data_IF_697556222892
#
_entry.id   IF_697556222892
#
_cell.length_a   1.000
_cell.length_b   1.000
_cell.length_c   1.000
_cell.angle_alpha   90.00
_cell.angle_beta   90.00
_cell.angle_gamma   90.00
#
_symmetry.space_group_name_H-M   'P 1'
#
loop_
_entity.id
_entity.type
_entity.pdbx_description
1 polymer ?
#
# COMPACT_ATOMS: atom_id res chain seq x y z
N UNK A 1 28.58 -22.54 -29.92
CA UNK A 1 27.74 -23.11 -29.80
C UNK A 1 27.66 -23.02 -27.87
N UNK A 2 26.67 -23.43 -27.63
CA UNK A 2 26.40 -23.19 -25.85
C UNK A 2 26.50 -24.86 -25.61
N UNK A 3 27.17 -25.26 -24.44
CA UNK A 3 27.80 -25.92 -23.97
C UNK A 3 26.25 -26.85 -23.84
N UNK A 4 26.61 -28.47 -24.06
CA UNK A 4 25.41 -28.92 -23.48
C UNK A 4 25.94 -30.22 -22.71
N UNK A 5 25.71 -30.86 -21.80
CA UNK A 5 25.68 -32.06 -21.36
C UNK A 5 25.26 -33.18 -20.78
N UNK A 6 23.76 -32.96 -21.57
CA UNK A 6 22.48 -33.87 -21.46
C UNK A 6 22.97 -35.39 -22.12
N UNK A 7 22.44 -35.79 -21.13
CA UNK A 7 23.08 -37.93 -21.11
C UNK A 7 24.75 -37.98 -20.69
N UNK A 8 25.38 -36.63 -20.26
CA UNK A 8 26.66 -37.50 -19.48
C UNK A 8 26.65 -37.26 -17.93
N UNK A 9 27.88 -38.58 -17.95
CA UNK A 9 28.24 -38.68 -16.68
C UNK A 9 29.00 -37.57 -15.93
N UNK A 10 29.30 -38.17 -14.35
CA UNK A 10 30.21 -36.92 -14.02
C UNK A 10 31.75 -37.43 -14.54
N UNK A 11 31.98 -38.03 -14.63
CA UNK A 11 33.15 -38.23 -15.35
C UNK A 11 33.63 -37.51 -16.70
N UNK A 12 32.49 -37.65 -17.51
CA UNK A 12 32.68 -36.99 -19.16
C UNK A 12 32.68 -35.71 -18.80
N UNK A 13 32.25 -34.95 -17.34
CA UNK A 13 32.16 -33.55 -17.48
C UNK A 13 33.50 -33.29 -16.29
N UNK A 14 33.86 -33.96 -15.93
CA UNK A 14 35.49 -33.69 -15.43
C UNK A 14 36.10 -33.24 -16.50
N UNK A 15 36.23 -34.74 -17.56
CA UNK A 15 37.09 -34.92 -18.76
C UNK A 15 37.32 -33.89 -19.70
N UNK A 16 35.81 -33.10 -20.00
CA UNK A 16 35.73 -32.11 -20.81
C UNK A 16 36.78 -30.83 -20.04
N UNK A 17 36.87 -30.70 -18.79
CA UNK A 17 37.66 -29.53 -18.38
C UNK A 17 39.27 -30.08 -18.02
N UNK A 18 39.58 -30.94 -18.07
CA UNK A 18 40.95 -31.85 -17.80
C UNK A 18 41.43 -32.77 -18.09
N UNK A 19 40.94 -32.63 -19.54
CA UNK A 19 41.30 -33.54 -20.15
C UNK A 19 40.89 -34.98 -19.93
N UNK A 20 41.10 -36.58 -20.85
CA UNK A 20 40.57 -37.44 -20.56
C UNK A 20 41.68 -38.42 -19.96
N UNK A 21 42.01 -37.85 -18.72
CA UNK A 21 43.25 -38.51 -18.02
C UNK A 21 42.28 -39.29 -16.82
N UNK A 22 42.60 -40.75 -16.23
CA UNK A 22 41.76 -41.45 -14.91
C UNK A 22 42.43 -40.49 -13.90
N UNK A 23 43.98 -40.30 -13.78
CA UNK A 23 44.47 -39.86 -12.26
C UNK A 23 43.98 -38.43 -12.64
N UNK A 24 43.26 -37.54 -13.34
CA UNK A 24 42.66 -36.46 -13.08
C UNK A 24 41.28 -35.99 -12.82
N UNK A 25 40.76 -37.45 -13.64
CA UNK A 25 39.27 -37.50 -13.08
C UNK A 25 39.07 -38.14 -11.75
N UNK A 26 40.04 -39.09 -11.09
CA UNK A 26 40.28 -39.43 -10.11
C UNK A 26 40.45 -38.36 -8.80
N UNK A 27 41.26 -37.41 -8.84
CA UNK A 27 41.69 -36.35 -8.29
C UNK A 27 40.37 -35.23 -8.01
N UNK A 28 39.80 -34.90 -9.41
CA UNK A 28 38.26 -34.20 -9.18
C UNK A 28 37.38 -34.73 -8.57
N UNK A 29 37.30 -36.07 -8.40
CA UNK A 29 36.07 -36.55 -7.72
C UNK A 29 35.94 -36.96 -6.35
N UNK A 30 37.70 -36.98 -5.73
CA UNK A 30 37.94 -37.05 -4.42
C UNK A 30 37.54 -35.43 -3.91
N UNK A 31 37.97 -34.00 -4.64
CA UNK A 31 37.59 -32.85 -4.35
C UNK A 31 36.01 -32.76 -4.25
N UNK A 32 35.32 -33.27 -5.05
CA UNK A 32 34.09 -33.48 -5.36
C UNK A 32 33.32 -34.24 -4.14
N UNK A 33 33.77 -35.57 -3.50
CA UNK A 33 33.37 -36.10 -2.31
C UNK A 33 33.63 -35.16 -1.03
N UNK A 34 34.98 -34.42 -0.77
CA UNK A 34 35.08 -33.60 0.13
C UNK A 34 34.13 -32.35 0.10
N UNK A 35 33.97 -32.02 -0.77
CA UNK A 35 33.15 -30.53 -1.01
C UNK A 35 32.17 -30.99 -0.42
N UNK A 36 31.52 -32.40 -0.92
CA UNK A 36 29.86 -32.76 -0.18
C UNK A 36 29.64 -33.17 1.44
N UNK A 37 30.89 -33.71 1.68
CA UNK A 37 30.90 -34.55 3.35
C UNK A 37 31.58 -32.78 3.97
N UNK A 38 32.15 -32.18 3.62
CA UNK A 38 32.13 -30.65 4.24
C UNK A 38 30.99 -29.69 4.43
N UNK A 39 30.18 -29.88 2.92
CA UNK A 39 29.14 -29.15 3.96
C UNK A 39 28.36 -29.91 4.31
N UNK A 40 27.88 -31.30 4.47
CA UNK A 40 27.47 -31.99 5.58
C UNK A 40 27.57 -31.83 6.88
N UNK A 41 29.22 -31.45 6.83
CA UNK A 41 29.81 -31.35 8.31
C UNK A 41 29.30 -29.99 8.48
N UNK A 42 28.95 -28.99 8.02
CA UNK A 42 29.16 -27.57 7.75
C UNK A 42 30.66 -26.86 8.53
N UNK A 43 31.49 -27.44 8.07
CA UNK A 43 32.80 -27.11 8.04
C UNK A 43 32.80 -26.51 6.40
N UNK A 44 32.78 -25.29 6.57
CA UNK A 44 32.74 -24.08 5.53
C UNK A 44 34.36 -23.41 4.63
N UNK A 45 34.99 -23.83 5.79
CA UNK A 45 36.47 -23.41 5.56
C UNK A 45 37.37 -24.60 4.98
N UNK A 46 36.90 -25.75 5.05
CA UNK A 46 37.54 -27.02 4.32
C UNK A 46 36.34 -27.10 3.06
N UNK A 47 35.45 -26.69 2.96
CA UNK A 47 34.48 -26.75 1.99
C UNK A 47 35.00 -25.67 0.93
N UNK A 48 35.35 -24.80 1.25
CA UNK A 48 36.45 -23.55 0.43
C UNK A 48 37.29 -24.33 -0.04
N UNK A 49 37.95 -24.88 0.26
CA UNK A 49 39.28 -25.08 0.11
C UNK A 49 38.75 -25.94 -1.58
N UNK A 50 37.84 -27.27 -0.68
CA UNK A 50 37.44 -28.19 -2.34
C UNK A 50 36.93 -27.08 -3.16
N UNK A 51 36.07 -25.96 -2.95
CA UNK A 51 35.42 -25.42 -4.15
C UNK A 51 36.16 -24.84 -5.18
N UNK A 52 37.17 -24.04 -4.33
CA UNK A 52 38.53 -22.91 -5.17
C UNK A 52 38.74 -24.78 -6.14
N UNK A 53 39.34 -25.22 -5.63
CA UNK A 53 39.94 -26.56 -6.92
C UNK A 53 38.73 -27.12 -7.78
N UNK A 54 37.85 -27.27 -7.58
CA UNK A 54 36.42 -27.83 -8.37
C UNK A 54 36.00 -26.27 -9.36
N UNK A 55 35.68 -25.40 -8.70
CA UNK A 55 35.45 -24.52 -9.69
C UNK A 55 36.59 -23.53 -10.98
N UNK A 56 38.11 -24.11 -10.41
CA UNK A 56 39.25 -23.97 -11.65
C UNK A 56 39.50 -25.40 -12.28
N UNK A 57 39.16 -26.23 -12.17
CA UNK A 57 39.61 -28.01 -12.24
C UNK A 57 38.53 -28.21 -13.20
N UNK A 58 37.55 -28.69 -12.59
CA UNK A 58 36.32 -28.90 -12.42
C UNK A 58 34.71 -28.64 -12.69
N UNK A 59 34.53 -27.48 -13.48
CA UNK A 59 33.38 -26.88 -13.17
C UNK A 59 32.07 -27.02 -13.90
N UNK A 60 31.86 -27.72 -14.14
CA UNK A 60 30.98 -28.75 -14.58
C UNK A 60 30.65 -29.56 -13.91
N UNK A 61 31.52 -30.39 -13.04
CA UNK A 61 31.21 -31.68 -12.77
C UNK A 61 30.05 -32.24 -11.97
N UNK A 62 29.72 -31.21 -11.46
CA UNK A 62 28.41 -30.67 -10.75
C UNK A 62 27.72 -29.88 -10.68
N UNK A 63 26.50 -29.32 -10.54
CA UNK A 63 25.83 -28.21 -10.15
C UNK A 63 26.13 -27.69 -8.41
N UNK A 64 26.03 -28.92 -7.90
CA UNK A 64 26.69 -28.07 -6.74
C UNK A 64 27.06 -27.04 -5.78
N UNK A 65 28.53 -26.79 -6.70
CA UNK A 65 29.07 -25.72 -6.62
C UNK A 65 28.18 -24.19 -6.24
N UNK A 66 27.78 -24.66 -7.57
CA UNK A 66 26.63 -22.80 -7.54
C UNK A 66 25.14 -23.16 -6.99
N UNK A 67 24.81 -24.15 -5.85
CA UNK A 67 23.84 -23.83 -5.23
C UNK A 67 24.11 -23.83 -4.28
N UNK A 68 25.25 -24.82 -3.29
CA UNK A 68 25.53 -24.51 -2.11
C UNK A 68 26.61 -23.58 -1.79
N UNK A 69 27.60 -23.30 -2.90
CA UNK A 69 28.89 -22.62 -2.66
C UNK A 69 28.20 -21.03 -2.06
N UNK A 70 27.40 -20.37 -2.61
CA UNK A 70 26.89 -18.98 -1.89
C UNK A 70 26.30 -19.56 -0.70
N UNK A 71 25.51 -20.39 0.20
CA UNK A 71 25.41 -20.40 1.59
C UNK A 71 26.57 -20.57 2.04
N UNK A 72 27.87 -21.13 2.06
CA UNK A 72 29.51 -21.57 2.34
C UNK A 72 29.38 -20.00 2.03
N UNK A 73 29.77 -19.30 1.29
CA UNK A 73 30.19 -17.58 1.37
C UNK A 73 29.60 -16.90 2.36
N UNK A 74 28.31 -17.21 3.06
CA UNK A 74 27.47 -16.60 3.72
C UNK A 74 28.13 -16.89 5.18
N UNK A 75 28.25 -18.17 5.45
CA UNK A 75 28.53 -18.59 6.89
C UNK A 75 30.09 -18.47 7.11
N UNK A 76 31.68 -18.28 5.79
CA UNK A 76 32.68 -17.88 5.99
C UNK A 76 32.86 -16.28 6.12
N UNK A 77 31.74 -15.60 5.40
CA UNK A 77 31.53 -13.96 5.91
C UNK A 77 30.95 -13.49 6.99
N UNK A 78 30.01 -14.07 7.77
CA UNK A 78 29.56 -14.06 9.02
C UNK A 78 30.60 -14.61 10.14
N UNK A 79 31.41 -15.30 10.22
CA UNK A 79 32.41 -15.92 11.17
C UNK A 79 33.82 -14.98 11.14
N UNK A 80 33.99 -14.50 9.75
CA UNK A 80 35.25 -13.83 9.54
C UNK A 80 35.24 -12.55 10.65
N UNK A 81 36.37 -12.04 11.22
CA UNK A 81 36.52 -11.23 11.55
C UNK A 81 37.19 -10.04 10.80
N UNK A 82 38.00 -10.34 9.49
CA UNK A 82 38.93 -9.38 8.99
C UNK A 82 38.38 -8.48 7.61
N UNK A 83 38.10 -7.81 7.91
CA UNK A 83 37.07 -7.33 6.79
C UNK A 83 37.77 -7.57 5.34
N UNK A 84 38.96 -7.21 5.09
CA UNK A 84 39.39 -7.81 4.05
C UNK A 84 39.33 -9.13 3.39
N UNK A 85 39.32 -10.03 4.47
CA UNK A 85 38.52 -11.42 3.98
C UNK A 85 37.37 -11.65 4.07
N UNK A 86 36.37 -10.53 4.43
CA UNK A 86 34.75 -10.57 4.37
C UNK A 86 34.90 -10.15 2.51
N UNK A 87 35.44 -9.43 2.72
CA UNK A 87 35.30 -8.27 1.15
C UNK A 87 35.44 -9.79 0.32
N UNK A 88 36.84 -10.27 0.15
CA UNK A 88 37.18 -11.15 -1.32
C UNK A 88 36.11 -12.42 -0.88
N UNK A 89 35.75 -12.69 0.13
CA UNK A 89 34.47 -13.73 -0.09
C UNK A 89 33.34 -13.91 -0.54
N UNK A 90 32.62 -11.79 -0.34
CA UNK A 90 31.78 -11.80 -0.91
C UNK A 90 31.92 -11.53 -2.49
N UNK A 91 33.28 -10.91 -2.84
CA UNK A 91 33.35 -10.36 -4.08
C UNK A 91 33.63 -11.69 -5.05
N UNK A 92 34.27 -13.24 -4.59
CA UNK A 92 33.90 -14.42 -4.97
C UNK A 92 33.03 -15.04 -5.40
N UNK A 93 31.92 -14.99 -3.94
CA UNK A 93 30.19 -15.12 -4.10
C UNK A 93 29.65 -14.52 -5.33
N UNK A 94 30.28 -13.46 -5.15
CA UNK A 94 29.16 -12.44 -6.59
C UNK A 94 29.79 -13.14 -7.88
N UNK A 95 30.56 -13.19 -8.07
CA UNK A 95 31.42 -14.29 -8.75
C UNK A 95 31.06 -15.30 -9.53
N UNK A 96 30.32 -16.18 -8.47
CA UNK A 96 29.78 -17.68 -8.30
C UNK A 96 28.58 -17.85 -9.30
N UNK A 97 27.89 -16.30 -8.86
CA UNK A 97 26.56 -15.92 -9.42
C UNK A 97 26.95 -15.81 -10.97
N UNK A 98 28.04 -14.61 -11.30
CA UNK A 98 28.26 -14.40 -12.45
C UNK A 98 28.48 -15.92 -13.35
N UNK A 99 29.00 -16.37 -12.87
CA UNK A 99 29.23 -17.71 -13.69
C UNK A 99 28.09 -18.32 -13.53
N UNK A 100 27.21 -18.79 -12.63
CA UNK A 100 26.16 -19.51 -12.62
C UNK A 100 25.31 -19.11 -13.94
N UNK A 101 25.25 -17.72 -14.12
CA UNK A 101 24.26 -16.85 -15.10
C UNK A 101 25.17 -17.53 -16.31
N UNK A 102 26.11 -17.09 -16.48
CA UNK A 102 26.97 -17.24 -17.56
C UNK A 102 26.74 -18.39 -18.36
N UNK A 103 26.59 -19.90 -17.55
CA UNK A 103 26.70 -21.18 -17.55
C UNK A 103 25.54 -21.99 -17.16
N UNK A 104 24.01 -21.22 -17.41
CA UNK A 104 23.21 -21.96 -16.83
C UNK A 104 22.69 -22.59 -17.79
N UNK A 105 22.71 -22.29 -18.88
CA UNK A 105 21.98 -23.67 -19.93
C UNK A 105 22.99 -24.79 -19.75
N UNK A 106 24.28 -24.70 -20.05
CA UNK A 106 25.19 -25.88 -19.90
C UNK A 106 25.10 -26.76 -18.10
N UNK A 107 24.47 -25.83 -17.11
CA UNK A 107 24.48 -26.67 -15.88
C UNK A 107 22.88 -27.08 -16.20
N UNK A 108 21.86 -26.78 -16.67
CA UNK A 108 20.54 -27.26 -16.70
C UNK A 108 20.64 -28.12 -17.67
N UNK A 109 21.40 -28.49 -18.74
CA UNK A 109 21.33 -29.98 -19.31
C UNK A 109 21.72 -31.20 -18.88
N UNK A 110 22.06 -30.78 -17.50
CA UNK A 110 22.14 -32.31 -17.13
C UNK A 110 22.02 -31.91 -15.24
N UNK A 111 21.17 -30.83 -14.99
CA UNK A 111 20.40 -30.71 -13.47
C UNK A 111 19.18 -31.93 -13.69
N UNK A 112 18.87 -32.55 -12.47
CA UNK A 112 17.51 -33.09 -11.95
C UNK A 112 16.72 -31.64 -11.92
N UNK A 113 16.89 -30.76 -10.94
CA UNK A 113 16.43 -29.69 -11.84
C UNK A 113 16.46 -28.65 -12.10
N UNK A 114 15.55 -28.01 -13.34
CA UNK A 114 16.82 -26.41 -14.04
C UNK A 114 16.07 -25.79 -13.19
N UNK A 115 17.03 -24.59 -13.21
CA UNK A 115 16.89 -22.96 -12.69
C UNK A 115 17.10 -22.39 -14.01
N UNK A 116 15.68 -21.50 -13.70
CA UNK A 116 15.61 -19.85 -14.79
C UNK A 116 16.41 -19.04 -14.26
N UNK A 117 17.15 -18.11 -14.92
CA UNK A 117 17.76 -17.04 -14.66
C UNK A 117 17.38 -16.27 -13.49
N UNK A 118 15.74 -15.85 -13.61
CA UNK A 118 14.88 -15.53 -12.19
C UNK A 118 15.53 -16.22 -11.07
N UNK A 119 15.79 -17.62 -11.02
CA UNK A 119 16.15 -18.42 -9.50
C UNK A 119 17.20 -18.01 -9.59
N UNK A 120 18.21 -17.44 -10.13
CA UNK A 120 19.79 -17.44 -9.98
C UNK A 120 19.68 -15.68 -9.57
N UNK A 121 19.05 -14.90 -9.72
CA UNK A 121 19.00 -13.59 -9.72
C UNK A 121 18.35 -13.16 -8.32
N UNK A 122 17.24 -14.11 -8.07
CA UNK A 122 16.68 -14.15 -6.77
C UNK A 122 17.61 -14.51 -5.59
N UNK A 123 18.41 -15.13 -5.58
CA UNK A 123 19.15 -15.80 -4.82
C UNK A 123 20.08 -14.90 -4.66
N UNK A 124 21.09 -14.27 -5.64
CA UNK A 124 22.29 -13.65 -5.37
C UNK A 124 21.53 -12.15 -4.71
N UNK A 125 19.90 -11.66 -5.43
CA UNK A 125 19.69 -10.23 -4.88
C UNK A 125 19.93 -10.32 -2.95
N UNK A 126 19.19 -11.44 -2.93
CA UNK A 126 18.77 -12.08 -1.15
C UNK A 126 20.33 -12.13 -0.40
N UNK A 127 21.23 -12.98 -0.76
CA UNK A 127 22.61 -12.51 -0.63
C UNK A 127 23.36 -11.19 -0.50
N UNK A 128 23.09 -10.79 -1.93
CA UNK A 128 23.57 -9.38 -1.38
C UNK A 128 23.03 -8.30 -0.63
N UNK A 129 21.86 -8.26 -0.50
CA UNK A 129 21.69 -8.01 0.53
C UNK A 129 21.70 -8.04 1.64
N UNK A 130 21.83 -9.05 2.32
CA UNK A 130 22.52 -9.14 3.70
C UNK A 130 23.75 -8.87 3.62
N UNK A 131 24.73 -9.27 2.80
CA UNK A 131 26.12 -9.16 3.02
C UNK A 131 26.57 -7.76 2.68
N UNK A 132 25.94 -7.03 1.45
CA UNK A 132 27.13 -6.43 0.92
C UNK A 132 27.21 -5.14 1.94
N UNK A 133 26.55 -4.70 2.94
CA UNK A 133 27.25 -3.50 3.39
C UNK A 133 28.21 -4.17 4.88
N UNK A 134 27.95 -5.27 5.27
CA UNK A 134 29.29 -5.72 6.10
C UNK A 134 30.40 -6.18 5.37
N UNK A 135 30.62 -6.20 4.16
CA UNK A 135 31.62 -6.68 3.34
C UNK A 135 32.02 -5.42 2.60
N UNK A 136 31.45 -4.66 1.87
CA UNK A 136 31.66 -3.31 1.24
C UNK A 136 32.21 -2.36 2.06
N UNK A 137 31.78 -2.33 3.55
CA UNK A 137 31.61 -1.04 4.05
C UNK A 137 31.28 0.42 3.41
N UNK A 138 32.56 1.64 3.08
CA UNK A 138 32.17 2.54 2.85
C UNK A 138 31.72 2.86 1.30
N UNK A 139 31.87 1.48 0.56
CA UNK A 139 31.75 0.79 -0.99
C UNK A 139 30.60 0.68 -0.97
N UNK A 140 29.99 0.33 -0.31
CA UNK A 140 28.07 -0.03 0.06
C UNK A 140 27.56 1.10 -0.85
N UNK A 141 26.77 1.02 -1.50
CA UNK A 141 25.95 1.34 -2.68
C UNK A 141 24.39 0.80 -2.66
N UNK A 142 23.30 1.56 -1.93
CA UNK A 142 21.63 0.58 -1.61
C UNK A 142 21.45 0.50 -3.58
N UNK A 143 21.44 1.53 -4.12
CA UNK A 143 21.51 1.05 -5.46
C UNK A 143 21.75 -0.18 -6.15
N UNK A 144 22.68 -0.36 -5.49
CA UNK A 144 23.27 -1.81 -6.24
C UNK A 144 22.66 -2.71 -5.37
N UNK A 145 21.58 -2.79 -4.32
CA UNK A 145 20.56 -4.12 -3.46
C UNK A 145 19.47 -3.67 -4.53
N UNK A 146 19.03 -2.61 -4.85
CA UNK A 146 17.68 -2.46 -5.11
C UNK A 146 18.32 -2.70 -7.05
N UNK A 147 18.77 -2.49 -7.55
CA UNK A 147 19.08 -3.04 -9.26
C UNK A 147 18.99 -4.99 -8.62
N UNK A 148 19.94 -5.64 -7.74
CA UNK A 148 19.95 -6.72 -8.14
C UNK A 148 17.99 -7.25 -7.56
N UNK A 149 17.49 -6.67 -7.09
CA UNK A 149 15.72 -6.88 -6.68
C UNK A 149 15.28 -6.61 -7.75
N UNK A 150 15.45 -5.76 -8.39
CA UNK A 150 13.92 -5.10 -9.44
C UNK A 150 14.62 -6.09 -10.80
N UNK A 151 16.16 -6.85 -10.83
CA UNK A 151 16.51 -7.09 -12.35
C UNK A 151 15.85 -8.77 -11.86
N UNK A 152 15.69 -9.07 -10.95
CA UNK A 152 15.36 -10.51 -10.04
C UNK A 152 13.77 -11.00 -10.33
N UNK A 153 12.99 -10.11 -10.02
CA UNK A 153 11.46 -9.58 -10.20
C UNK A 153 11.30 -9.45 -11.54
N UNK A 154 12.03 -8.74 -12.52
CA UNK A 154 11.75 -8.43 -13.88
C UNK A 154 12.11 -10.03 -14.38
N UNK A 155 13.05 -10.70 -14.36
CA UNK A 155 13.60 -12.36 -15.15
C UNK A 155 12.45 -13.10 -14.49
N UNK A 156 11.67 -13.15 -13.25
CA UNK A 156 10.98 -13.81 -12.88
C UNK A 156 9.70 -13.56 -13.48
N UNK A 157 9.04 -12.97 -13.63
CA UNK A 157 7.91 -12.06 -14.11
C UNK A 157 8.22 -12.37 -15.92
N UNK A 158 9.42 -12.32 -16.68
CA UNK A 158 9.00 -12.49 -17.83
C UNK A 158 9.49 -13.55 -18.00
N UNK A 159 10.20 -15.11 -17.64
CA UNK A 159 10.39 -16.47 -18.15
C UNK A 159 10.29 -17.07 -17.00
N UNK A 160 9.52 -16.82 -15.90
CA UNK A 160 9.18 -17.73 -14.65
C UNK A 160 9.86 -18.31 -13.33
N UNK A 161 9.90 -19.10 -12.86
CA UNK A 161 11.22 -19.44 -12.10
C UNK A 161 10.11 -19.62 -10.22
N UNK A 162 11.46 -19.54 -9.60
CA UNK A 162 11.01 -19.46 -8.13
C UNK A 162 9.55 -18.46 -7.94
N UNK A 163 8.46 -18.38 -7.39
CA UNK A 163 7.84 -17.52 -6.60
C UNK A 163 8.40 -16.62 -5.86
N UNK A 164 8.34 -15.81 -6.35
CA UNK A 164 8.33 -14.50 -5.33
C UNK A 164 7.85 -14.18 -4.09
N UNK A 165 8.58 -14.53 -2.98
CA UNK A 165 7.57 -14.35 -1.79
C UNK A 165 7.50 -13.24 -1.52
N UNK A 166 6.68 -12.60 -0.44
CA UNK A 166 5.85 -11.77 0.51
C UNK A 166 7.22 -11.12 1.10
N UNK A 167 8.09 -11.96 1.59
CA UNK A 167 9.11 -11.51 2.43
C UNK A 167 10.29 -10.47 1.32
N UNK A 168 10.46 -11.42 0.25
CA UNK A 168 11.22 -10.43 -1.15
C UNK A 168 10.82 -9.56 -1.25
N UNK A 169 9.56 -9.39 -1.43
CA UNK A 169 8.53 -7.72 -1.78
C UNK A 169 8.87 -7.09 -1.44
N UNK A 170 8.67 -7.37 0.07
CA UNK A 170 9.15 -6.71 1.48
C UNK A 170 10.46 -5.92 1.69
N UNK A 171 11.44 -6.79 1.15
CA UNK A 171 12.70 -6.13 1.49
C UNK A 171 13.18 -5.34 0.16
N UNK A 172 12.70 -6.20 -0.96
CA UNK A 172 12.83 -4.95 -1.93
C UNK A 172 12.46 -3.66 -1.67
N UNK A 173 11.20 -3.22 -1.28
CA UNK A 173 10.14 -2.02 -0.97
C UNK A 173 11.26 -1.77 -0.02
N UNK A 174 11.80 -2.06 0.91
CA UNK A 174 11.93 -1.87 2.49
C UNK A 174 13.38 -0.84 1.58
N UNK A 175 14.15 -1.49 0.84
CA UNK A 175 15.42 -0.87 -0.47
C UNK A 175 14.91 0.52 -0.84
N UNK A 176 13.69 0.66 -1.60
CA UNK A 176 13.20 1.31 -2.33
C UNK A 176 12.87 2.65 -1.29
N UNK A 177 12.44 2.15 -0.24
CA UNK A 177 12.20 3.23 0.91
C UNK A 177 13.29 3.95 1.34
N UNK A 178 14.09 3.31 1.31
CA UNK A 178 15.59 3.85 2.04
C UNK A 178 16.23 4.65 0.79
N UNK A 179 16.21 4.33 -0.08
CA UNK A 179 16.43 4.70 -1.47
C UNK A 179 16.00 6.37 -1.22
N UNK A 180 14.62 6.15 -1.14
CA UNK A 180 13.55 7.59 -1.59
C UNK A 180 13.54 8.14 0.16
N UNK A 181 14.07 7.90 0.80
CA UNK A 181 14.56 8.71 2.08
C UNK A 181 15.91 9.47 2.23
N UNK A 182 16.53 8.55 1.20
CA UNK A 182 18.15 9.37 1.29
C UNK A 182 18.53 10.14 0.17
N UNK A 183 17.40 10.08 -0.45
CA UNK A 183 17.33 11.17 -1.77
C UNK A 183 16.71 12.49 -1.97
N UNK A 184 15.97 12.48 -0.41
CA UNK A 184 15.01 13.04 -0.15
C UNK A 184 13.54 13.38 -1.12
N UNK A 185 13.63 12.54 -1.41
CA UNK A 185 11.82 12.47 -2.67
C UNK A 185 12.31 12.38 -3.73
N UNK A 186 13.57 12.39 -4.57
CA UNK A 186 13.77 13.07 -5.65
C UNK A 186 13.63 11.18 -6.35
N UNK A 187 13.46 10.02 -5.60
CA UNK A 187 12.91 8.99 -6.35
C UNK A 187 11.86 8.89 -6.14
N UNK A 188 10.61 9.75 -6.02
CA UNK A 188 9.43 9.33 -6.08
C UNK A 188 8.46 8.56 -6.53
N UNK A 189 8.63 9.06 -7.94
CA UNK A 189 7.49 8.01 -8.59
C UNK A 189 8.11 6.46 -8.72
N UNK A 190 9.49 6.31 -8.75
CA UNK A 190 9.77 5.01 -8.82
C UNK A 190 9.29 4.48 -7.33
N UNK A 191 9.88 5.18 -6.53
CA UNK A 191 8.97 4.62 -5.16
C UNK A 191 7.49 4.21 -4.89
N UNK A 192 6.60 5.32 -5.80
CA UNK A 192 4.92 5.58 -6.38
C UNK A 192 5.01 3.54 -7.01
N UNK A 193 5.70 3.37 -7.80
CA UNK A 193 5.47 2.42 -8.91
C UNK A 193 6.00 1.28 -8.17
N UNK A 194 6.92 0.70 -6.86
CA UNK A 194 8.01 -0.20 -6.58
C UNK A 194 6.90 -0.53 -5.48
N UNK A 195 6.44 0.58 -5.15
CA UNK A 195 4.90 0.20 -3.70
C UNK A 195 3.73 -0.70 -4.43
N UNK A 196 3.37 0.04 -5.76
CA UNK A 196 1.91 -0.23 -6.52
C UNK A 196 2.17 -1.79 -6.97
N UNK A 197 3.90 -2.62 -7.40
CA UNK A 197 4.01 -3.34 -8.20
C UNK A 197 3.86 -4.58 -6.63
N UNK A 198 4.48 -3.70 -5.74
CA UNK A 198 4.82 -4.98 -4.83
C UNK A 198 3.45 -5.71 -4.26
N UNK A 199 2.72 -4.25 -3.65
CA UNK A 199 1.08 -4.58 -3.37
C UNK A 199 0.50 -5.38 -4.18
N UNK A 200 0.40 -5.64 -5.54
CA UNK A 200 -0.16 -6.23 -6.66
C UNK A 200 -0.24 -7.33 -6.81
N UNK A 201 1.49 -7.82 -6.58
CA UNK A 201 2.05 -9.16 -6.37
C UNK A 201 1.58 -10.07 -5.30
N UNK A 202 1.51 -9.21 -3.85
CA UNK A 202 1.05 -9.98 -2.70
C UNK A 202 -0.10 -9.95 -2.68
N UNK A 203 -1.24 -9.29 -3.06
CA UNK A 203 -2.64 -9.29 -3.41
C UNK A 203 -3.10 -10.05 -4.33
N UNK A 204 -2.29 -10.61 -5.47
CA UNK A 204 -2.77 -11.59 -6.33
C UNK A 204 -2.75 -13.51 -5.36
N UNK A 205 -1.94 -13.26 -4.89
CA UNK A 205 -1.27 -14.51 -4.30
C UNK A 205 -1.90 -14.67 -3.25
N UNK A 206 -2.57 -13.09 -2.46
CA UNK A 206 -4.16 -13.72 -1.24
C UNK A 206 -5.38 -14.08 -1.89
N UNK A 207 -5.67 -13.08 -3.10
CA UNK A 207 -6.52 -13.94 -3.86
C UNK A 207 -6.60 -15.15 -4.14
N UNK A 208 -5.63 -16.12 -4.60
CA UNK A 208 -5.39 -16.95 -4.46
C UNK A 208 -5.32 -18.05 -3.06
N UNK A 209 -4.93 -17.32 -2.23
CA UNK A 209 -5.38 -18.12 -1.03
C UNK A 209 -6.86 -18.14 -0.46
N UNK A 210 -7.96 -16.95 -1.22
CA UNK A 210 -9.30 -17.34 -0.98
C UNK A 210 -9.37 -18.38 -1.82
N UNK A 211 -9.31 -18.19 -2.95
CA UNK A 211 -9.60 -19.38 -4.40
C UNK A 211 -9.50 -20.84 -3.39
N UNK A 212 -8.16 -20.97 -2.85
CA UNK A 212 -7.76 -22.32 -2.37
C UNK A 212 -8.80 -22.62 -1.34
N UNK A 213 -9.31 -21.72 -0.41
CA UNK A 213 -9.79 -21.72 0.81
C UNK A 213 -11.48 -21.87 0.21
N UNK A 214 -11.89 -21.68 -0.69
CA UNK A 214 -13.26 -22.25 -1.23
C UNK A 214 -13.41 -23.31 -2.06
N UNK A 215 -11.99 -23.97 -2.47
CA UNK A 215 -11.91 -25.04 -3.01
C UNK A 215 -12.05 -26.01 -2.35
N UNK A 216 -11.99 -25.41 -1.00
CA UNK A 216 -11.03 -27.19 0.34
C UNK A 216 -9.53 -26.91 0.75
N UNK A 217 -9.42 -26.37 -0.22
CA UNK A 217 -7.80 -26.54 0.18
C UNK A 217 -6.82 -25.72 0.93
N UNK A 218 -7.19 -26.04 2.35
CA UNK A 218 -6.77 -25.38 3.42
C UNK A 218 -5.65 -25.25 3.57
N UNK A 219 -4.46 -26.21 3.44
CA UNK A 219 -3.37 -26.28 3.30
C UNK A 219 -2.82 -25.25 2.29
N UNK A 220 -3.18 -24.94 1.21
CA UNK A 220 -2.82 -24.37 -0.10
C UNK A 220 -2.80 -22.72 0.85
N UNK A 221 -4.12 -22.62 0.99
CA UNK A 221 -4.97 -21.29 1.67
C UNK A 221 -3.98 -20.78 2.59
N UNK A 222 -3.32 -21.50 3.68
CA UNK A 222 -2.56 -21.29 5.01
C UNK A 222 -1.45 -20.95 4.71
N UNK A 223 -0.87 -21.91 3.83
CA UNK A 223 0.48 -21.44 3.20
C UNK A 223 0.29 -19.80 2.17
N UNK A 224 -0.18 -19.89 1.66
CA UNK A 224 -0.14 -18.29 1.04
C UNK A 224 -0.81 -17.02 1.78
N UNK A 225 -1.88 -17.40 2.89
CA UNK A 225 -1.95 -16.24 4.25
C UNK A 225 -0.55 -16.33 4.61
N UNK A 226 0.09 -16.95 5.06
CA UNK A 226 1.73 -17.34 6.33
C UNK A 226 2.78 -16.33 5.32
N UNK A 227 2.43 -16.34 3.86
CA UNK A 227 3.69 -16.17 3.05
C UNK A 227 3.62 -14.31 2.58
N UNK A 228 2.14 -14.01 2.58
CA UNK A 228 1.87 -12.53 1.78
C UNK A 228 1.36 -11.70 3.12
N UNK A 229 0.36 -12.11 3.42
CA UNK A 229 -0.72 -10.86 4.50
C UNK A 229 0.34 -10.64 5.34
N UNK A 230 1.35 -10.40 6.26
CA UNK A 230 2.06 -9.76 7.24
C UNK A 230 3.07 -9.37 6.47
N UNK A 231 3.98 -9.23 5.35
CA UNK A 231 4.23 -8.51 4.28
C UNK A 231 3.46 -7.73 3.78
N UNK A 232 2.71 -7.92 3.03
CA UNK A 232 1.98 -6.64 2.22
C UNK A 232 1.33 -5.40 3.48
N UNK A 233 1.29 -5.97 4.84
CA UNK A 233 0.66 -4.94 6.02
C UNK A 233 2.23 -4.37 6.00
N UNK A 234 3.16 -4.77 6.13
CA UNK A 234 4.41 -4.00 6.14
C UNK A 234 4.97 -3.24 5.52
N UNK A 235 4.48 -3.33 3.99
CA UNK A 235 4.98 -2.35 2.61
C UNK A 235 3.86 -1.52 2.92
N UNK A 236 2.29 -1.17 2.56
CA UNK A 236 1.55 -0.45 3.10
C UNK A 236 1.77 0.72 4.24
N UNK A 237 2.06 0.14 5.80
CA UNK A 237 2.66 0.98 6.43
C UNK A 237 4.24 1.85 6.30
N UNK A 238 4.87 1.04 6.06
CA UNK A 238 5.99 2.13 5.56
C UNK A 238 6.03 2.96 4.41
N UNK A 239 4.83 2.49 3.11
CA UNK A 239 4.60 3.77 2.36
C UNK A 239 3.83 4.57 3.18
N UNK A 240 2.27 4.64 3.72
CA UNK A 240 1.57 5.81 4.51
C UNK A 240 2.39 6.50 5.40
N UNK A 241 3.48 5.68 5.90
CA UNK A 241 4.19 7.02 6.77
C UNK A 241 5.61 7.84 5.79
N UNK A 242 5.42 7.46 4.45
CA UNK A 242 6.74 8.00 3.61
C UNK A 242 6.52 9.79 3.53
N UNK A 243 5.31 9.96 3.36
CA UNK A 243 4.86 11.01 2.73
C UNK A 243 5.19 11.12 1.32
N UNK A 244 5.50 10.22 0.35
CA UNK A 244 5.90 10.12 -1.26
C UNK A 244 4.35 10.61 -1.98
N UNK A 245 3.21 10.57 -1.65
CA UNK A 245 2.23 10.25 -2.34
C UNK A 245 1.52 11.47 -2.17
N UNK A 246 1.67 12.43 -2.93
CA UNK A 246 0.63 13.95 -2.98
C UNK A 246 -0.38 13.63 -3.97
N UNK A 247 -1.53 14.03 -3.70
CA UNK A 247 -3.00 13.54 -4.35
C UNK A 247 -3.14 13.83 -5.59
N UNK A 248 -2.07 14.91 -5.93
CA UNK A 248 -1.60 14.76 -7.73
C UNK A 248 -0.96 14.17 -8.50
N UNK A 249 -0.20 13.34 -7.65
CA UNK A 249 0.89 12.31 -8.34
C UNK A 249 -0.50 10.84 -8.56
N UNK A 250 -0.89 10.49 -7.59
CA UNK A 250 -1.92 9.42 -6.90
C UNK A 250 -2.63 9.75 -8.24
N UNK A 251 -3.28 11.08 -8.43
CA UNK A 251 -4.34 10.96 -9.20
C UNK A 251 -4.00 10.75 -10.64
N UNK A 252 -2.68 11.13 -11.30
CA UNK A 252 -2.30 11.04 -12.19
C UNK A 252 -1.92 9.20 -12.81
N UNK A 253 -0.96 8.54 -11.86
CA UNK A 253 -1.04 7.25 -12.08
C UNK A 253 -2.45 6.27 -12.38
N UNK A 254 -3.32 6.81 -11.12
CA UNK A 254 -4.70 6.07 -11.42
C UNK A 254 -5.01 6.17 -12.76
N UNK A 255 -4.96 7.68 -13.02
CA UNK A 255 -5.67 8.22 -14.82
C UNK A 255 -5.06 7.10 -15.59
N UNK A 256 -3.88 6.74 -15.85
CA UNK A 256 -2.88 6.22 -16.48
C UNK A 256 -3.07 4.66 -16.58
N UNK A 257 -3.13 4.23 -15.34
CA UNK A 257 -4.00 2.87 -15.09
C UNK A 257 -5.37 2.37 -15.30
N UNK A 258 -6.42 3.41 -15.40
CA UNK A 258 -7.62 3.07 -15.30
C UNK A 258 -8.26 1.67 -16.42
N UNK A 259 -7.42 1.95 -17.54
CA UNK A 259 -8.54 0.97 -18.96
C UNK A 259 -7.62 0.17 -18.48
N UNK A 260 -6.26 -0.30 -17.98
CA UNK A 260 -6.08 -1.78 -17.51
C UNK A 260 -6.62 -2.71 -16.24
N UNK A 261 -6.96 -1.30 -15.56
CA UNK A 261 -7.23 -2.17 -14.24
C UNK A 261 -9.17 -1.87 -13.79
N UNK A 262 -9.82 -1.37 -15.10
CA UNK A 262 -11.19 -1.47 -15.03
C UNK A 262 -12.13 -2.94 -15.02
N UNK A 263 -11.50 -3.59 -15.49
CA UNK A 263 -12.23 -5.10 -15.42
C UNK A 263 -11.46 -6.03 -14.64
N UNK A 264 -10.86 -5.51 -13.65
CA UNK A 264 -9.99 -6.33 -12.02
C UNK A 264 -10.15 -5.80 -11.18
N UNK A 265 -11.37 -6.24 -9.96
CA UNK A 265 -12.34 -5.97 -8.90
C UNK A 265 -11.15 -5.57 -7.69
N UNK A 266 -10.14 -6.22 -8.45
CA UNK A 266 -9.43 -6.25 -6.66
C UNK A 266 -8.33 -4.91 -6.72
N UNK A 267 -7.87 -4.86 -8.51
CA UNK A 267 -7.00 -3.84 -8.54
C UNK A 267 -7.73 -2.22 -8.54
N UNK A 268 -8.91 -2.20 -8.75
CA UNK A 268 -10.17 -1.38 -8.61
C UNK A 268 -10.35 -0.63 -7.30
N UNK A 269 -10.66 -1.88 -5.95
CA UNK A 269 -10.76 -2.19 -4.79
C UNK A 269 -9.26 -1.24 -3.95
N UNK A 270 -8.04 -2.13 -4.10
CA UNK A 270 -7.60 -1.36 -3.94
C UNK A 270 -6.25 -0.33 -4.32
N UNK A 271 -7.02 0.58 -5.65
CA UNK A 271 -6.93 1.69 -5.65
C UNK A 271 -7.98 2.45 -5.54
N UNK A 272 -9.14 2.32 -5.44
CA UNK A 272 -10.18 3.10 -4.28
C UNK A 272 -9.79 3.34 -2.81
N UNK A 273 -9.33 2.22 -2.30
CA UNK A 273 -8.52 2.64 -0.76
C UNK A 273 -6.97 3.39 -0.65
N UNK A 274 -6.15 3.14 -1.94
CA UNK A 274 -5.15 4.11 -1.59
C UNK A 274 -5.72 5.47 -2.58
N UNK A 275 -6.11 5.97 -3.12
CA UNK A 275 -6.72 6.65 -3.02
C UNK A 275 -7.58 7.71 -1.99
N UNK A 276 -8.57 6.74 -1.55
CA UNK A 276 -8.81 7.90 0.26
C UNK A 276 -7.93 7.50 0.85
N UNK A 277 -6.99 6.80 1.37
CA UNK A 277 -5.87 7.18 2.04
C UNK A 277 -5.02 8.48 1.63
N UNK A 278 -5.09 9.00 0.75
CA UNK A 278 -4.52 10.16 0.26
C UNK A 278 -5.35 11.20 -0.34
N UNK A 279 -6.61 11.49 0.28
CA UNK A 279 -7.18 12.04 0.09
C UNK A 279 -7.61 12.87 -1.57
N UNK A 280 -7.83 11.86 -2.21
CA UNK A 280 -7.98 11.35 -3.52
C UNK A 280 -9.45 11.39 -4.09
N UNK A 281 -10.41 10.93 -3.05
CA UNK A 281 -11.81 10.42 -2.64
C UNK A 281 -12.62 11.31 -3.18
N UNK A 282 -11.94 12.89 -3.65
CA UNK A 282 -13.23 13.70 -4.18
C UNK A 282 -12.52 13.91 -6.06
N UNK A 283 -11.75 12.85 -6.44
CA UNK A 283 -11.23 13.10 -7.92
C UNK A 283 -12.19 12.84 -8.76
N UNK A 284 -12.36 12.95 -9.77
CA UNK A 284 -12.86 12.35 -11.14
C UNK A 284 -12.66 10.87 -11.38
N UNK A 285 -11.22 10.61 -11.32
CA UNK A 285 -11.01 9.72 -11.66
C UNK A 285 -11.01 8.34 -10.02
N UNK A 286 -11.13 8.77 -9.00
CA UNK A 286 -11.67 8.41 -7.46
C UNK A 286 -12.84 7.53 -8.37
N UNK A 287 -14.02 8.73 -8.39
CA UNK A 287 -15.31 8.14 -9.09
C UNK A 287 -15.61 7.35 -10.09
N UNK A 288 -14.51 7.25 -11.28
CA UNK A 288 -14.68 6.09 -12.44
C UNK A 288 -14.19 5.19 -12.16
N UNK A 289 -13.43 4.64 -10.75
CA UNK A 289 -12.75 3.27 -10.30
C UNK A 289 -14.01 3.14 -9.85
N UNK A 290 -14.78 4.06 -8.70
CA UNK A 290 -16.03 3.61 -8.23
C UNK A 290 -17.02 3.43 -8.73
N UNK A 291 -17.41 3.42 -10.11
CA UNK A 291 -18.37 2.91 -10.79
C UNK A 291 -17.81 1.69 -11.49
N UNK A 292 -16.59 1.81 -11.60
CA UNK A 292 -15.88 0.52 -12.66
C UNK A 292 -16.38 -0.58 -11.75
N UNK A 293 -15.63 -0.40 -10.15
CA UNK A 293 -15.46 -1.47 -9.30
C UNK A 293 -17.66 -1.79 -8.78
N UNK A 294 -17.60 -0.84 -8.49
CA UNK A 294 -19.35 -0.92 -8.27
C UNK A 294 -20.31 -1.85 -9.35
N UNK A 295 -20.15 -1.80 -11.15
CA UNK A 295 -20.45 -2.30 -11.97
C UNK A 295 -20.02 -3.77 -11.78
N UNK A 296 -19.07 -3.99 -11.66
CA UNK A 296 -18.04 -5.96 -11.78
C UNK A 296 -18.67 -6.56 -10.36
N UNK A 297 -18.74 -5.88 -9.03
CA UNK A 297 -19.18 -6.18 -7.70
C UNK A 297 -19.37 -5.42 -7.23
N UNK A 298 -20.46 -4.40 -6.31
CA UNK A 298 -20.70 -3.63 -5.05
C UNK A 298 -19.57 -4.28 -4.01
N UNK A 299 -19.17 -3.20 -3.43
CA UNK A 299 -18.27 -3.00 -2.23
C UNK A 299 -18.55 -1.81 -1.58
N UNK A 300 -18.00 -1.91 -0.21
CA UNK A 300 -18.50 -0.69 0.61
C UNK A 300 -17.91 0.40 -0.01
N UNK A 301 -16.58 0.12 -0.11
CA UNK A 301 -15.74 1.19 -0.80
C UNK A 301 -16.54 2.18 -2.21
N UNK A 302 -17.09 1.19 -3.10
CA UNK A 302 -17.00 1.77 -4.71
C UNK A 302 -18.79 2.25 -4.26
N UNK A 303 -19.73 1.96 -3.40
CA UNK A 303 -20.67 2.33 -2.89
C UNK A 303 -20.91 3.63 -2.46
N UNK A 304 -19.87 3.72 -1.36
CA UNK A 304 -19.37 4.99 -0.71
C UNK A 304 -19.06 6.18 -1.84
N UNK A 305 -18.11 5.87 -2.82
CA UNK A 305 -17.50 6.73 -3.99
C UNK A 305 -18.44 6.84 -4.47
N UNK A 306 -19.32 5.97 -5.14
CA UNK A 306 -20.70 6.37 -5.60
C UNK A 306 -21.85 7.42 -4.89
N UNK A 307 -21.95 7.44 -3.62
CA UNK A 307 -22.98 8.28 -2.76
C UNK A 307 -22.14 9.80 -3.08
N UNK A 308 -20.77 9.60 -2.87
CA UNK A 308 -19.85 10.82 -2.80
C UNK A 308 -20.47 11.56 -4.47
N UNK A 309 -20.07 10.93 -5.40
CA UNK A 309 -20.18 11.65 -6.50
C UNK A 309 -22.33 11.99 -6.66
N UNK A 310 -22.76 11.33 -6.73
CA UNK A 310 -23.88 11.60 -6.72
C UNK A 310 -24.69 12.93 -5.86
N UNK A 311 -23.79 12.78 -4.36
CA UNK A 311 -24.09 14.44 -3.56
C UNK A 311 -23.14 15.44 -4.23
N UNK A 312 -22.27 15.27 -4.75
CA UNK A 312 -21.18 16.22 -5.61
C UNK A 312 -22.34 17.17 -6.87
N UNK A 313 -23.18 15.72 -7.47
CA UNK A 313 -24.12 15.84 -8.49
C UNK A 313 -25.29 16.41 -8.46
N UNK A 314 -25.49 16.62 -6.80
CA UNK A 314 -26.49 16.82 -6.05
C UNK A 314 -27.68 15.74 -6.74
N UNK A 315 -27.70 14.76 -6.98
CA UNK A 315 -28.43 13.57 -7.01
C UNK A 315 -29.06 13.18 -6.29
N UNK A 316 -29.73 13.40 -4.94
CA UNK A 316 -30.26 12.94 -3.59
C UNK A 316 -30.65 11.29 -3.81
N UNK A 317 -31.55 11.39 -4.26
CA UNK A 317 -32.15 9.88 -4.41
C UNK A 317 -31.32 8.87 -4.99
N UNK A 318 -30.02 8.96 -5.55
CA UNK A 318 -28.90 8.26 -5.53
C UNK A 318 -27.99 8.31 -4.44
N UNK A 319 -27.66 9.29 -4.03
CA UNK A 319 -26.92 9.32 -3.07
C UNK A 319 -27.53 8.51 -1.84
N UNK A 320 -28.66 8.78 -1.70
CA UNK A 320 -29.06 7.90 -0.83
C UNK A 320 -29.32 6.29 -0.98
N UNK A 321 -29.68 6.17 -2.20
CA UNK A 321 -29.13 4.80 -2.52
C UNK A 321 -28.13 3.82 -2.14
N UNK A 322 -27.06 4.82 -2.96
CA UNK A 322 -25.62 4.22 -2.92
C UNK A 322 -25.77 4.13 -1.43
N UNK A 323 -25.65 5.31 -0.55
CA UNK A 323 -25.72 5.18 1.11
C UNK A 323 -25.81 3.72 1.78
N UNK A 324 -27.68 3.94 1.17
CA UNK A 324 -28.07 2.87 1.65
C UNK A 324 -27.27 1.22 1.64
N UNK A 325 -26.98 1.19 0.09
CA UNK A 325 -26.07 -0.16 -0.08
C UNK A 325 -25.12 0.18 0.76
N UNK A 326 -24.17 0.92 0.63
CA UNK A 326 -22.82 0.94 1.63
C UNK A 326 -23.41 0.46 2.86
N UNK A 327 -24.37 1.15 3.62
CA UNK A 327 -24.75 0.37 4.91
C UNK A 327 -24.63 -0.96 5.15
N UNK A 328 -25.62 -1.57 4.22
CA UNK A 328 -25.96 -2.92 4.03
C UNK A 328 -24.69 -3.59 3.81
N UNK A 329 -23.44 -3.42 3.40
CA UNK A 329 -22.17 -3.83 3.08
C UNK A 329 -21.39 -3.50 4.14
N UNK A 330 -21.70 -2.90 5.19
CA UNK A 330 -20.83 -1.89 6.14
C UNK A 330 -20.41 -3.16 7.25
N UNK A 331 -19.21 -3.56 7.64
CA UNK A 331 -19.33 -4.85 8.23
C UNK A 331 -18.45 -4.59 9.90
N UNK A 332 -18.80 -3.09 10.58
CA UNK A 332 -18.91 -2.50 11.65
C UNK A 332 -19.85 -1.72 12.06
N UNK A 333 -20.16 -1.70 13.11
CA UNK A 333 -21.32 -0.30 13.69
C UNK A 333 -20.47 1.10 13.62
N UNK A 334 -18.85 0.88 13.74
CA UNK A 334 -18.28 2.24 13.60
C UNK A 334 -18.24 2.71 11.86
N UNK A 335 -18.49 1.77 11.55
CA UNK A 335 -18.32 2.28 9.57
C UNK A 335 -19.95 2.68 9.57
N UNK A 336 -21.04 1.83 10.07
CA UNK A 336 -22.80 2.58 9.81
C UNK A 336 -22.55 3.85 10.31
N UNK A 337 -22.14 4.10 11.52
CA UNK A 337 -22.28 5.58 12.13
C UNK A 337 -21.49 6.34 11.21
N UNK A 338 -20.33 6.25 10.72
CA UNK A 338 -20.10 7.11 9.59
C UNK A 338 -20.48 7.20 8.55
N UNK A 339 -21.28 6.11 7.75
CA UNK A 339 -21.98 5.98 6.85
C UNK A 339 -23.31 7.15 7.02
N UNK A 340 -24.01 6.75 8.57
CA UNK A 340 -25.26 7.71 9.32
C UNK A 340 -24.55 9.33 8.94
N UNK A 341 -23.67 9.90 9.63
CA UNK A 341 -22.81 11.19 9.62
C UNK A 341 -22.78 11.89 7.78
N UNK A 342 -22.44 10.91 6.77
CA UNK A 342 -22.33 11.43 5.64
C UNK A 342 -23.94 11.88 4.98
N UNK A 343 -24.06 11.07 4.92
CA UNK A 343 -25.97 11.27 4.82
C UNK A 343 -26.95 12.49 5.50
N UNK A 344 -26.11 12.39 6.43
CA UNK A 344 -26.78 13.81 7.57
C UNK A 344 -26.24 14.87 6.66
N UNK A 345 -24.76 14.54 6.28
CA UNK A 345 -24.35 16.02 5.81
C UNK A 345 -24.83 16.15 4.43
N UNK A 346 -25.12 15.19 3.12
CA UNK A 346 -25.81 15.44 2.02
C UNK A 346 -27.54 15.89 1.89
N UNK A 347 -28.06 15.02 3.43
CA UNK A 347 -29.25 15.86 3.59
C UNK A 347 -29.24 17.25 3.99
N UNK A 348 -28.68 17.38 4.58
CA UNK A 348 -28.50 19.07 5.61
C UNK A 348 -28.37 20.12 4.15
N UNK A 349 -27.19 19.23 3.27
CA UNK A 349 -27.02 20.44 1.56
C UNK A 349 -28.25 20.42 0.76
N UNK A 350 -28.93 19.22 0.83
CA UNK A 350 -30.13 19.34 0.05
C UNK A 350 -31.55 20.10 1.12
N UNK A 351 -31.55 20.77 2.07
CA UNK A 351 -32.11 21.23 3.27
C UNK A 351 -33.32 20.53 3.76
N UNK A 352 -32.96 19.27 3.61
CA UNK A 352 -33.92 17.84 3.99
C UNK A 352 -33.58 17.96 5.45
N UNK A 353 -33.71 18.75 6.25
CA UNK A 353 -32.98 19.29 7.60
C UNK A 353 -33.71 18.04 9.20
N UNK A 354 -34.84 17.75 8.74
CA UNK A 354 -35.41 16.69 9.74
C UNK A 354 -35.12 15.36 9.65
N UNK A 355 -34.77 15.00 7.83
CA UNK A 355 -33.76 13.63 7.56
C UNK A 355 -32.54 13.92 8.40
N UNK A 356 -31.95 14.65 7.94
CA UNK A 356 -30.36 14.77 8.46
C UNK A 356 -30.51 14.64 10.10
N UNK A 357 -31.29 15.17 11.04
CA UNK A 357 -31.00 14.68 12.55
C UNK A 357 -31.14 13.84 12.65
N UNK A 358 -32.11 12.90 11.85
CA UNK A 358 -32.55 11.52 12.31
C UNK A 358 -31.06 10.59 12.18
N UNK A 359 -30.63 11.12 10.79
CA UNK A 359 -29.31 10.31 10.32
C UNK A 359 -28.03 10.74 11.55
N UNK A 360 -28.27 12.06 12.07
CA UNK A 360 -26.89 12.09 12.84
C UNK A 360 -27.73 11.53 14.25
N UNK A 361 -28.53 11.50 14.75
CA UNK A 361 -29.05 10.45 15.97
C UNK A 361 -28.75 8.85 15.80
N UNK A 362 -28.92 8.56 14.66
CA UNK A 362 -28.33 7.00 14.34
C UNK A 362 -27.03 6.93 14.13
N UNK A 363 -26.25 7.62 13.80
CA UNK A 363 -24.77 7.85 14.09
C UNK A 363 -24.46 7.36 15.24
N UNK A 364 -24.88 8.40 16.27
CA UNK A 364 -24.55 7.84 18.01
C UNK A 364 -25.04 6.37 18.23
N UNK A 365 -26.37 6.23 17.81
CA UNK A 365 -26.55 4.61 18.19
C UNK A 365 -26.06 3.16 17.70
N UNK A 366 -25.30 3.44 16.53
CA UNK A 366 -24.40 2.73 16.13
C UNK A 366 -22.90 2.60 16.54
N UNK A 367 -22.69 3.87 16.72
CA UNK A 367 -21.08 3.84 17.61
C UNK A 367 -21.06 5.48 18.43
N UNK A 368 -21.46 5.07 19.63
CA UNK A 368 -21.50 6.24 20.84
C UNK A 368 -20.13 7.23 20.53
N UNK A 369 -18.79 6.77 20.19
CA UNK A 369 -17.82 7.34 19.86
C UNK A 369 -17.81 9.26 18.88
N UNK A 370 -19.29 8.81 18.24
CA UNK A 370 -19.32 9.70 17.30
C UNK A 370 -19.83 10.41 17.74
N UNK A 371 -20.54 10.77 19.05
CA UNK A 371 -21.55 11.89 19.68
C UNK A 371 -20.98 12.91 19.70
N UNK A 372 -19.86 13.94 19.87
CA UNK A 372 -19.47 14.66 19.47
C UNK A 372 -19.44 15.49 17.91
N UNK A 373 -19.45 14.56 17.35
CA UNK A 373 -19.20 15.01 15.68
C UNK A 373 -20.92 15.27 15.12
N UNK A 374 -21.86 14.33 16.45
CA UNK A 374 -22.89 14.12 15.38
C UNK A 374 -23.85 15.51 16.06
N UNK A 375 -23.54 15.67 17.88
CA UNK A 375 -24.12 17.04 17.62
C UNK A 375 -23.67 18.46 17.41
N UNK A 376 -22.21 18.30 16.92
CA UNK A 376 -21.72 19.50 15.96
C UNK A 376 -22.49 19.85 14.68
N UNK A 377 -22.80 18.85 13.96
CA UNK A 377 -23.72 18.30 13.07
C UNK A 377 -25.30 18.72 13.06
N UNK A 378 -25.75 18.50 14.24
CA UNK A 378 -27.17 18.88 14.57
C UNK A 378 -27.23 20.31 15.13
N UNK A 379 -25.86 20.95 15.90
CA UNK A 379 -26.07 22.37 15.88
C UNK A 379 -26.41 23.12 14.99
N UNK A 380 -25.04 22.88 13.71
CA UNK A 380 -25.53 23.28 12.11
C UNK A 380 -26.45 23.50 11.81
N UNK A 381 -27.18 22.08 11.73
CA UNK A 381 -28.66 22.25 11.38
C UNK A 381 -29.97 22.90 11.95
N UNK A 382 -29.37 22.49 13.35
CA UNK A 382 -30.36 23.86 13.94
C UNK A 382 -30.24 25.40 14.02
N UNK A 383 -29.10 25.50 13.65
CA UNK A 383 -28.31 27.34 12.85
C UNK A 383 -29.17 27.32 12.23
N UNK A 384 -29.35 26.75 10.52
CA UNK A 384 -30.04 26.74 9.56
C UNK A 384 -31.64 26.49 9.71
N UNK A 385 -32.23 26.17 10.83
CA UNK A 385 -33.51 26.22 11.40
C UNK A 385 -33.68 27.86 12.20
N UNK A 386 -32.83 28.61 12.20
CA UNK A 386 -32.97 29.34 13.08
C UNK A 386 -33.53 28.76 14.46
N UNK A 387 -33.22 27.96 15.12
CA UNK A 387 -33.56 27.24 16.32
C UNK A 387 -31.91 27.73 17.03
N UNK A 388 -31.97 28.92 17.20
CA UNK A 388 -30.34 29.09 17.68
C UNK A 388 -30.12 28.45 19.17
N UNK A 389 -31.39 28.45 19.69
CA UNK A 389 -30.89 28.10 21.68
C UNK A 389 -30.85 26.43 21.49
N UNK A 390 -31.00 26.14 20.87
CA UNK A 390 -30.76 24.44 20.60
C UNK A 390 -29.44 24.48 19.63
N UNK A 391 -29.37 25.02 19.06
CA UNK A 391 -27.96 24.74 18.15
C UNK A 391 -27.16 24.86 19.11
N UNK A 392 -27.16 26.27 20.34
CA UNK A 392 -25.81 26.20 21.12
C UNK A 392 -25.55 25.28 22.22
N UNK A 393 -27.34 24.99 22.85
CA UNK A 393 -26.94 23.99 23.49
C UNK A 393 -26.18 22.41 22.62
N UNK A 394 -26.09 22.33 21.68
CA UNK A 394 -25.82 21.29 21.08
C UNK A 394 -24.45 21.82 20.39
N UNK A 395 -23.73 22.99 20.53
CA UNK A 395 -22.04 23.08 20.49
C UNK A 395 -21.89 22.40 21.79
N UNK A 396 -22.16 23.11 23.28
CA UNK A 396 -21.86 23.09 24.50
C UNK A 396 -21.66 20.74 24.47
N UNK A 397 -22.54 20.70 23.93
CA UNK A 397 -22.90 18.78 23.93
C UNK A 397 -21.95 18.36 23.54
N UNK A 398 -21.52 18.33 22.47
CA UNK A 398 -20.44 18.52 21.43
C UNK A 398 -18.99 18.78 22.01
N UNK A 399 -18.60 19.97 22.80
CA UNK A 399 -17.94 19.89 23.56
C UNK A 399 -17.15 19.34 24.75
N UNK A 400 -17.99 18.43 25.16
CA UNK A 400 -18.07 18.35 26.22
C UNK A 400 -17.98 16.19 26.14
N UNK A 401 -18.60 15.56 24.88
CA UNK A 401 -18.70 14.81 24.47
C UNK A 401 -17.50 14.07 23.58
N UNK A 402 -17.31 15.37 23.18
CA UNK A 402 -15.82 14.96 22.20
C UNK A 402 -14.17 16.21 22.67
N UNK A 403 -13.56 16.24 22.85
CA UNK A 403 -12.75 17.77 23.15
C UNK A 403 -12.02 17.98 21.58
N UNK A 404 -11.88 17.02 20.79
CA UNK A 404 -11.48 17.08 19.16
C UNK A 404 -12.11 18.45 18.48
N UNK A 405 -13.49 18.31 18.56
CA UNK A 405 -14.48 18.79 18.13
C UNK A 405 -14.68 20.28 18.65
N UNK A 406 -14.41 20.61 19.83
CA UNK A 406 -14.66 21.51 20.80
C UNK A 406 -14.16 22.77 19.95
N UNK A 407 -13.15 23.45 19.85
CA UNK A 407 -12.82 24.35 18.85
C UNK A 407 -13.45 24.59 17.41
N UNK A 408 -13.81 23.70 17.26
CA UNK A 408 -15.22 24.16 16.13
C UNK A 408 -16.29 24.48 16.76
N UNK A 409 -16.77 23.53 17.99
CA UNK A 409 -18.38 24.07 18.21
C UNK A 409 -18.39 25.18 19.20
N UNK A 410 -17.06 25.89 19.61
CA UNK A 410 -16.61 26.98 20.28
C UNK A 410 -16.86 28.17 19.35
N UNK A 411 -16.21 27.92 18.00
CA UNK A 411 -16.92 28.65 16.61
C UNK A 411 -18.08 29.25 16.29
N UNK A 412 -18.62 27.65 16.13
CA UNK A 412 -19.81 27.73 15.54
C UNK A 412 -21.02 28.72 16.96
N UNK A 413 -20.68 28.48 18.07
CA UNK A 413 -21.05 29.07 19.34
C UNK A 413 -21.04 30.72 18.94
N UNK A 414 -20.15 31.04 19.33
CA UNK A 414 -19.69 32.15 19.14
C UNK A 414 -20.59 32.73 17.83
N UNK A 415 -20.11 32.46 16.79
CA UNK A 415 -20.87 32.82 15.11
C UNK A 415 -22.70 33.16 15.33
N UNK A 416 -23.10 31.90 16.20
CA UNK A 416 -24.65 32.07 16.14
C UNK A 416 -24.48 33.44 17.29
N UNK A 417 -23.76 33.40 18.58
CA UNK A 417 -24.67 34.41 18.95
C UNK A 417 -24.23 35.81 18.48
N UNK A 418 -23.40 36.41 17.20
CA UNK A 418 -23.45 37.22 16.47
C UNK A 418 -23.97 37.45 15.74
N UNK A 419 -24.83 36.48 15.13
CA UNK A 419 -26.13 36.39 14.37
C UNK A 419 -27.67 37.05 15.14
N UNK A 420 -27.33 36.28 16.40
CA UNK A 420 -28.67 36.89 17.02
C UNK A 420 -28.48 38.41 17.52
N UNK A 421 -27.09 38.67 18.15
CA UNK A 421 -26.68 39.93 18.16
C UNK A 421 -27.18 40.81 16.98
N UNK A 422 -26.76 40.50 16.11
CA UNK A 422 -27.28 41.72 14.77
C UNK A 422 -28.70 41.45 14.45
N UNK A 423 -29.35 40.34 14.60
CA UNK A 423 -30.56 40.68 14.23
C UNK A 423 -31.52 41.28 15.79
N UNK A 424 -31.08 41.26 16.77
CA UNK A 424 -31.85 41.95 17.96
C UNK A 424 -31.58 43.64 17.45
N UNK A 425 -30.06 43.80 17.07
CA UNK A 425 -30.08 45.18 16.23
C UNK A 425 -30.85 45.61 15.02
N UNK A 426 -31.10 44.74 14.53
CA UNK A 426 -31.85 45.47 13.56
C UNK A 426 -33.45 45.39 13.58
N UNK A 427 -33.50 44.42 14.53
CA UNK A 427 -35.16 44.66 14.74
C UNK A 427 -35.12 45.79 15.31
N UNK A 428 -34.38 46.32 16.34
CA UNK A 428 -34.67 47.73 17.17
C UNK A 428 -34.49 48.63 16.16
N UNK A 429 -33.63 48.90 15.01
CA UNK A 429 -33.52 50.14 14.06
C UNK A 429 -34.97 50.25 13.33
N UNK A 430 -35.40 48.86 12.82
CA UNK A 430 -36.85 48.73 12.19
C UNK A 430 -38.21 48.98 13.45
N UNK A 431 -38.15 48.81 14.65
CA UNK A 431 -38.94 49.33 15.09
C UNK A 431 -38.64 51.16 15.38
N UNK A 432 -37.83 51.25 15.85
CA UNK A 432 -37.68 52.73 15.95
C UNK A 432 -37.76 53.29 14.88
N UNK A 433 -37.74 52.75 13.15
CA UNK A 433 -38.59 53.51 12.27
C UNK A 433 -39.44 53.29 11.52
N UNK A 434 -40.01 52.56 12.34
CA UNK A 434 -41.89 52.44 11.94
C UNK A 434 -42.42 53.16 13.31
N UNK A 435 -41.93 53.32 14.40
CA UNK A 435 -42.51 54.09 15.57
C UNK A 435 -41.85 55.98 14.92
N UNK A 436 -41.12 56.36 14.39
CA UNK A 436 -40.77 57.38 13.94
C UNK A 436 -41.92 58.17 12.28
N UNK A 437 -42.06 56.41 11.77
CA UNK A 437 -43.51 56.98 10.71
C UNK A 437 -44.52 56.87 11.18
N UNK A 438 -45.02 56.68 11.98
CA UNK A 438 -46.43 56.65 12.85
C UNK A 438 -46.07 57.88 13.56
N UNK A 439 -45.23 58.39 13.89
CA UNK A 439 -45.04 59.85 14.49
C UNK A 439 -45.44 60.81 13.28
N UNK A 440 -44.77 60.98 12.43
CA UNK A 440 -44.75 61.58 11.01
C UNK A 440 -46.11 61.72 10.38
N UNK A 441 -47.17 60.34 10.42
CA UNK A 441 -48.28 60.51 10.00
C UNK A 441 -49.44 60.78 10.67
N UNK A 442 -49.30 60.80 12.35
CA UNK A 442 -49.41 61.57 13.60
C UNK A 442 -49.76 63.32 13.12
N UNK A 443 -48.15 63.69 13.03
CA UNK A 443 -47.93 64.95 12.91
C UNK A 443 -48.44 65.30 11.41
N UNK A 444 -48.72 64.59 10.22
CA UNK A 444 -49.18 65.13 9.15
C UNK A 444 -50.85 65.46 9.08
N UNK A 445 -51.09 64.26 9.93
CA UNK A 445 -52.98 63.97 10.29
C UNK A 445 -53.62 65.14 11.54
N UNK A 446 -52.67 65.75 12.22
CA UNK A 446 -52.91 67.08 13.39
C UNK A 446 -52.47 67.96 12.01
N UNK A 447 -52.00 68.46 11.30
CA UNK A 447 -51.66 69.56 10.97
C UNK A 447 -52.52 69.57 9.69
N UNK A 448 -52.76 68.29 8.56
CA UNK A 448 -54.07 68.15 7.26
C UNK A 448 -55.33 68.40 7.62
N UNK A 449 -55.53 68.52 9.18
CA UNK A 449 -56.80 68.51 10.05
C UNK A 449 -57.48 70.07 9.79
N UNK A 450 -56.43 70.79 9.69
CA UNK A 450 -56.56 72.57 9.88
C UNK A 450 -56.94 73.26 8.28
N UNK A 451 -57.45 72.76 7.30
CA UNK A 451 -57.57 73.54 6.25
C UNK A 451 -58.54 73.14 5.44
N UNK A 452 -60.12 72.59 6.75
CA UNK A 452 -61.11 73.46 5.78
C UNK A 452 -61.69 73.80 7.58
N UNK A 453 -61.91 75.64 6.82
CA UNK A 453 -62.91 76.21 6.79
C UNK A 453 -62.97 77.45 6.15
#
# INVERSE_FOLDING_TARGET
>A
MAQNFEGTDVDQRIAYSTGDNEDSIKTARGYLTMFQQTNANKDYQDMYVNYQWIKKYAPFAQNGIYTQGPFMFYSLIKAEQDPAKKRKYFDEMMELFELRQKNLNALNSFAKTKSTLGDVLSVKAEYYNFLAQESLGQEYDLRNSYKNFAEAIKMVNEQGGREITGNFLQTFFLVSDAIFKATKGATREQYLQDYLDSKEACEKMLQLAKEAQEAGDSVKARTLLATYDTPLAVIEQIFSQSGAADSAQIIAIYTKKFDTYKTDINKLNSSLTIMQDNDCDESDIYYQYAEAAYALQPSFTSAIGLAQKAQKDAQLEKMLEYYNKALELASSDNRRGIICLNICNGLTKSKQYTGALTYAEKAIEYNPELTGKAYLKMANINTLLGQYAEAISYCEKASVADITVSGSADRLKANIQKVQANQAENAKARKAYDDFLARKKAEEAFWGGGAKK
#
